data_IF_940817196625
#
_entry.id   IF_940817196625
#
_cell.length_a   1.000
_cell.length_b   1.000
_cell.length_c   1.000
_cell.angle_alpha   90.00
_cell.angle_beta   90.00
_cell.angle_gamma   90.00
#
_symmetry.space_group_name_H-M   'P 1'
#
loop_
_entity.id
_entity.type
_entity.pdbx_description
1 polymer ?
#
# COMPACT_ATOMS: atom_id res chain seq x y z
N UNK A 1 4.95 28.77 31.37
CA UNK A 1 3.72 27.58 31.71
C UNK A 1 2.90 27.46 30.61
N UNK A 2 2.67 28.43 29.91
CA UNK A 2 1.85 28.47 29.09
C UNK A 2 2.32 27.24 27.29
N UNK A 3 3.70 27.28 27.54
CA UNK A 3 4.48 26.77 26.52
C UNK A 3 4.15 25.23 26.65
N UNK A 4 4.64 24.44 28.08
CA UNK A 4 4.13 23.22 28.10
C UNK A 4 2.93 22.32 28.23
N UNK A 5 1.96 23.53 28.45
CA UNK A 5 0.48 22.91 27.80
C UNK A 5 0.60 23.01 26.08
N UNK A 6 0.90 23.82 25.76
CA UNK A 6 0.49 24.00 23.97
C UNK A 6 1.84 22.29 23.87
N UNK A 7 3.05 22.52 24.40
CA UNK A 7 3.45 21.59 23.49
C UNK A 7 2.94 20.12 23.52
N UNK A 8 2.59 19.41 24.87
CA UNK A 8 1.92 18.60 25.41
C UNK A 8 0.52 18.27 25.13
N UNK A 9 -0.43 19.59 24.38
CA UNK A 9 -1.96 19.07 23.27
C UNK A 9 -1.29 18.49 21.89
N UNK A 10 -0.20 19.64 21.49
CA UNK A 10 0.27 19.37 20.13
C UNK A 10 0.49 17.85 19.96
N UNK A 11 1.60 17.22 21.02
CA UNK A 11 1.79 15.42 21.01
C UNK A 11 0.77 14.92 21.29
N UNK A 12 -0.25 15.46 21.59
CA UNK A 12 -1.45 14.40 21.67
C UNK A 12 -2.14 14.48 20.15
N UNK A 13 -2.46 15.35 19.73
CA UNK A 13 -3.33 15.86 18.46
C UNK A 13 -2.18 15.00 17.51
N UNK A 14 -0.41 15.01 17.34
CA UNK A 14 0.02 13.87 16.54
C UNK A 14 -0.27 12.57 16.84
N UNK A 15 -0.17 12.25 18.10
CA UNK A 15 -0.56 11.28 18.29
C UNK A 15 -1.78 10.57 17.90
N UNK A 16 -2.80 11.12 18.10
CA UNK A 16 -3.78 10.73 17.94
C UNK A 16 -4.21 10.72 16.05
N UNK A 17 -3.46 11.90 15.20
CA UNK A 17 -3.01 11.12 14.24
C UNK A 17 -2.90 10.58 13.55
N UNK A 18 -1.48 9.78 14.26
CA UNK A 18 -0.78 8.96 14.32
C UNK A 18 -1.36 7.43 14.27
N UNK A 19 -2.22 7.59 15.26
CA UNK A 19 -2.89 6.74 15.58
C UNK A 19 -4.10 6.11 14.48
N UNK A 20 -4.68 7.00 13.99
CA UNK A 20 -5.93 6.81 13.01
C UNK A 20 -4.86 6.63 11.98
N UNK A 21 -4.21 7.14 11.45
CA UNK A 21 -3.18 6.19 9.99
C UNK A 21 -3.24 4.60 10.05
N UNK A 22 -2.86 4.30 11.91
CA UNK A 22 -2.76 3.34 11.81
C UNK A 22 -3.39 2.29 11.90
N UNK A 23 -4.37 3.17 12.09
CA UNK A 23 -6.19 2.36 11.75
C UNK A 23 -6.44 1.94 9.96
N UNK A 24 -6.28 3.30 9.39
CA UNK A 24 -6.17 3.18 8.10
C UNK A 24 -5.10 1.97 7.57
N UNK A 25 -4.13 1.85 7.61
CA UNK A 25 -2.84 0.93 7.14
C UNK A 25 -3.28 -0.22 7.70
N UNK A 26 -4.13 -0.97 8.91
CA UNK A 26 -4.72 -2.00 9.66
C UNK A 26 -5.84 -2.36 8.49
N UNK A 27 -7.06 -1.62 8.29
CA UNK A 27 -8.11 -1.59 7.53
C UNK A 27 -7.57 -2.01 5.92
N UNK A 28 -6.48 -1.36 5.14
CA UNK A 28 -6.15 -1.85 3.88
C UNK A 28 -5.36 -2.92 3.53
N UNK A 29 -4.78 -3.26 4.93
CA UNK A 29 -3.58 -4.99 5.27
C UNK A 29 -4.66 -5.48 5.11
N UNK A 30 -5.72 -5.27 5.41
CA UNK A 30 -6.98 -6.58 5.66
C UNK A 30 -7.76 -6.65 4.56
N UNK A 31 -8.18 -5.34 3.63
CA UNK A 31 -8.74 -5.78 2.08
C UNK A 31 -7.87 -6.25 1.94
N UNK A 32 -6.68 -6.00 1.81
CA UNK A 32 -5.76 -6.68 0.85
C UNK A 32 -5.48 -8.41 0.95
N UNK A 33 -5.98 -8.31 1.55
CA UNK A 33 -5.50 -10.24 2.59
C UNK A 33 -6.55 -10.96 1.84
N UNK A 34 -7.95 -10.06 2.13
CA UNK A 34 -9.20 -10.32 1.45
C UNK A 34 -9.68 -10.25 0.18
N UNK A 35 -8.89 -9.40 -0.39
CA UNK A 35 -8.57 -9.37 -2.16
C UNK A 35 -8.22 -10.79 -2.64
N UNK A 36 -6.83 -10.99 -1.52
CA UNK A 36 -6.08 -12.44 -2.56
C UNK A 36 -6.84 -13.55 -2.04
N UNK A 37 -7.26 -13.35 -0.93
CA UNK A 37 -8.06 -14.59 -0.49
C UNK A 37 -9.85 -14.50 -1.48
N UNK A 38 -10.42 -13.64 -1.68
CA UNK A 38 -11.24 -13.53 -2.95
C UNK A 38 -11.00 -14.27 -4.48
N UNK A 39 -9.67 -13.68 -4.51
CA UNK A 39 -9.09 -13.96 -6.21
C UNK A 39 -8.08 -15.99 -6.02
N UNK A 40 -8.04 -16.21 -4.90
CA UNK A 40 -7.61 -17.88 -4.73
C UNK A 40 -8.57 -18.70 -4.32
N UNK A 41 -9.69 -18.07 -3.97
CA UNK A 41 -10.64 -19.47 -3.64
C UNK A 41 -11.95 -18.87 -4.78
N UNK A 42 -12.03 -18.01 -5.42
CA UNK A 42 -13.16 -17.25 -6.95
C UNK A 42 -14.05 -16.87 -5.67
N UNK A 43 -14.48 -16.24 -4.47
CA UNK A 43 -15.18 -16.09 -3.93
C UNK A 43 -15.57 -14.84 -3.92
N UNK A 44 -16.95 -14.78 -4.50
CA UNK A 44 -17.90 -13.44 -4.74
C UNK A 44 -17.91 -13.00 -3.58
N UNK A 45 -18.35 -13.35 -2.62
CA UNK A 45 -18.71 -12.78 -1.22
C UNK A 45 -17.50 -12.04 -0.66
N UNK A 46 -16.36 -12.74 -0.67
CA UNK A 46 -15.20 -11.94 -0.10
C UNK A 46 -14.84 -11.06 -0.60
N UNK A 47 -15.06 -10.80 -2.35
CA UNK A 47 -14.61 -9.68 -3.12
C UNK A 47 -15.73 -8.49 -2.97
N UNK A 48 -17.25 -8.64 -2.71
CA UNK A 48 -18.17 -8.13 -1.89
C UNK A 48 -17.78 -7.65 -0.86
N UNK A 49 -17.23 -8.28 0.14
CA UNK A 49 -16.69 -7.31 1.33
C UNK A 49 -15.19 -6.62 1.38
N UNK A 50 -14.76 -6.80 0.68
CA UNK A 50 -13.25 -5.66 -0.24
C UNK A 50 -14.24 -4.53 -0.21
N UNK A 51 -15.13 -4.48 -1.60
CA UNK A 51 -15.47 -3.37 -2.18
C UNK A 51 -16.54 -2.67 -1.33
N UNK A 52 -17.47 -3.11 -0.47
CA UNK A 52 -17.87 -2.13 0.68
C UNK A 52 -17.06 -1.68 2.04
N UNK A 53 -16.04 -2.32 1.78
CA UNK A 53 -14.87 -1.74 2.83
C UNK A 53 -14.28 -0.42 2.44
N UNK A 54 -14.19 -0.48 0.74
CA UNK A 54 -13.48 0.60 0.38
C UNK A 54 -13.80 2.31 0.55
N UNK A 55 -15.61 2.01 0.50
CA UNK A 55 -15.70 3.57 1.38
C UNK A 55 -15.39 3.85 2.44
N UNK A 56 -15.19 2.94 3.25
CA UNK A 56 -14.65 3.57 5.03
C UNK A 56 -13.09 3.71 4.84
N UNK A 57 -12.72 2.95 4.22
CA UNK A 57 -10.97 3.93 3.50
C UNK A 57 -10.91 5.39 2.92
N UNK A 58 -11.59 5.55 1.94
CA UNK A 58 -12.01 7.06 1.53
C UNK A 58 -12.45 7.51 2.71
N UNK A 59 -13.26 7.20 3.44
CA UNK A 59 -13.65 8.26 4.67
C UNK A 59 -12.74 8.72 5.39
N UNK A 60 -11.70 7.62 5.87
CA UNK A 60 -10.60 7.83 7.16
C UNK A 60 -9.81 8.47 6.49
N UNK A 61 -9.14 8.98 4.99
CA UNK A 61 -8.50 9.41 4.17
C UNK A 61 -9.13 11.08 4.53
N UNK A 62 -10.33 11.35 4.26
CA UNK A 62 -10.63 12.50 4.60
C UNK A 62 -10.67 13.78 5.90
N UNK A 63 -11.24 12.22 6.78
CA UNK A 63 -10.79 13.06 7.98
C UNK A 63 -9.44 13.33 8.69
N UNK A 64 -8.91 11.88 8.14
CA UNK A 64 -6.93 12.35 8.99
C UNK A 64 -6.59 14.05 8.02
N UNK A 65 -6.72 13.94 6.76
CA UNK A 65 -6.33 15.18 5.83
C UNK A 65 -7.07 16.52 6.39
N UNK A 66 -8.43 16.61 7.08
CA UNK A 66 -8.90 17.24 7.90
C UNK A 66 -8.22 17.69 9.53
N UNK A 67 -8.00 17.01 9.96
CA UNK A 67 -7.42 16.74 11.17
C UNK A 67 -5.97 17.09 11.19
N UNK A 68 -4.81 17.16 9.81
CA UNK A 68 -3.83 17.31 9.97
C UNK A 68 -3.94 19.27 9.07
N UNK A 69 -4.79 19.16 8.23
CA UNK A 69 -4.94 20.67 7.74
C UNK A 69 -5.39 21.82 9.15
N UNK A 70 -5.96 21.14 10.00
CA UNK A 70 -6.63 21.71 11.16
C UNK A 70 -5.49 21.90 12.29
N UNK A 71 -4.42 20.68 12.42
CA UNK A 71 -3.04 20.74 13.24
C UNK A 71 -2.08 22.15 12.46
N UNK A 72 -2.01 21.85 11.47
CA UNK A 72 -1.02 22.78 10.66
C UNK A 72 -1.57 24.46 10.77
N UNK A 73 -2.83 24.91 10.32
CA UNK A 73 -3.31 26.05 10.97
C UNK A 73 -3.33 26.33 12.31
N UNK A 74 -3.30 25.56 13.13
CA UNK A 74 -3.86 25.81 14.22
C UNK A 74 -2.27 26.45 14.99
N UNK A 75 -1.17 25.38 14.73
CA UNK A 75 0.25 25.63 15.45
C UNK A 75 1.22 26.08 15.04
N UNK A 76 1.14 26.31 13.65
CA UNK A 76 2.74 26.29 13.13
C UNK A 76 3.64 25.54 13.40
N UNK A 77 3.57 24.73 12.96
CA UNK A 77 5.04 23.55 13.62
C UNK A 77 6.16 23.95 13.30
N UNK A 78 7.03 23.39 13.84
CA UNK A 78 8.42 23.67 13.68
C UNK A 78 8.60 22.96 12.46
N UNK A 79 9.83 23.24 11.33
CA UNK A 79 10.46 22.62 10.23
C UNK A 79 10.50 21.06 10.40
N UNK A 80 10.62 20.67 11.74
CA UNK A 80 10.57 18.79 11.91
C UNK A 80 9.09 18.48 11.97
N UNK A 81 8.05 19.21 12.81
CA UNK A 81 6.90 18.49 12.96
C UNK A 81 6.37 18.83 11.36
N UNK A 82 6.43 19.85 11.18
CA UNK A 82 5.88 19.99 9.79
C UNK A 82 6.15 19.12 8.67
N UNK A 83 7.59 18.44 8.82
CA UNK A 83 8.02 17.31 7.94
C UNK A 83 7.15 16.04 8.26
N UNK A 84 6.89 16.00 9.69
CA UNK A 84 6.19 14.79 9.76
C UNK A 84 4.79 14.96 9.21
N UNK A 85 3.90 16.22 9.64
CA UNK A 85 2.83 15.68 9.04
C UNK A 85 2.68 15.90 7.28
N UNK A 86 3.74 16.83 6.71
CA UNK A 86 3.22 15.95 5.53
C UNK A 86 3.95 14.54 4.68
N UNK A 87 4.46 14.27 5.53
CA UNK A 87 4.74 12.45 5.57
C UNK A 87 3.29 11.69 5.78
N UNK A 88 2.71 11.90 7.09
CA UNK A 88 1.72 11.42 7.43
C UNK A 88 0.85 11.74 6.29
N UNK A 89 0.72 12.63 5.80
CA UNK A 89 -0.36 13.30 4.83
C UNK A 89 0.17 12.14 3.68
N UNK A 90 1.21 12.06 2.91
CA UNK A 90 1.48 11.39 1.64
C UNK A 90 1.06 10.05 2.00
N UNK A 91 1.54 9.49 3.09
CA UNK A 91 1.77 7.97 4.08
C UNK A 91 0.28 7.46 3.64
N UNK A 92 -0.92 8.24 4.41
CA UNK A 92 -2.26 8.37 4.07
C UNK A 92 -2.95 8.17 2.55
N UNK A 93 -2.30 9.07 2.06
CA UNK A 93 -2.82 8.87 0.51
C UNK A 93 -2.21 7.78 -0.13
N UNK A 94 -1.08 7.04 0.32
CA UNK A 94 -0.49 5.62 -0.45
C UNK A 94 -1.24 4.39 0.45
N UNK A 95 -2.37 4.76 1.57
CA UNK A 95 -2.66 3.79 2.19
C UNK A 95 -3.81 3.82 1.13
N UNK A 96 -4.82 4.65 1.10
CA UNK A 96 -5.95 4.91 0.23
C UNK A 96 -5.84 4.06 -1.55
N UNK A 97 -4.90 4.81 -1.76
CA UNK A 97 -4.49 3.88 -3.35
C UNK A 97 -4.39 2.43 -2.40
N UNK A 98 -3.56 1.81 -1.55
CA UNK A 98 -3.08 0.73 -2.11
C UNK A 98 -4.35 -0.08 -1.32
N UNK A 99 -5.65 0.72 -0.82
CA UNK A 99 -6.95 -0.06 -0.85
C UNK A 99 -7.34 0.11 -2.46
N UNK A 100 -7.26 1.16 -3.26
CA UNK A 100 -7.90 1.11 -4.10
C UNK A 100 -8.13 0.26 -5.45
N UNK A 101 -6.41 -0.18 -4.92
CA UNK A 101 -6.15 -1.45 -5.59
C UNK A 101 -6.43 -2.77 -4.92
N UNK A 102 -6.77 -3.09 -3.97
CA UNK A 102 -7.28 -3.95 -3.44
C UNK A 102 -8.86 -3.92 -3.66
N UNK A 103 -9.21 -3.07 -4.04
CA UNK A 103 -10.89 -2.99 -4.81
C UNK A 103 -10.92 -3.52 -6.19
N UNK A 104 -9.83 -3.03 -6.47
CA UNK A 104 -9.87 -3.14 -8.10
C UNK A 104 -9.25 -4.58 -8.56
N UNK A 105 -8.95 -6.00 -7.46
CA UNK A 105 -8.22 -6.62 -7.52
C UNK A 105 -9.96 -7.64 -7.16
N UNK A 106 -10.77 -7.30 -6.38
CA UNK A 106 -11.54 -7.81 -6.32
C UNK A 106 -12.73 -7.87 -6.55
N UNK A 107 -13.43 -6.82 -7.71
CA UNK A 107 -13.87 -6.29 -9.20
C UNK A 107 -13.78 -7.24 -9.87
N UNK A 108 -12.46 -7.43 -10.53
CA UNK A 108 -11.49 -8.13 -11.34
C UNK A 108 -12.07 -9.73 -11.36
N UNK A 109 -11.88 -10.38 -9.56
CA UNK A 109 -12.27 -11.05 -9.73
C UNK A 109 -14.07 -11.77 -9.96
N UNK A 110 -14.60 -10.61 -9.38
CA UNK A 110 -16.23 -10.79 -9.69
C UNK A 110 -16.47 -10.68 -11.46
N UNK A 111 -15.50 -10.15 -12.14
CA UNK A 111 -15.64 -10.50 -13.51
C UNK A 111 -15.30 -11.80 -13.89
N UNK A 112 -14.23 -12.00 -13.10
CA UNK A 112 -13.79 -13.77 -14.13
C UNK A 112 -15.19 -14.70 -13.47
N UNK A 113 -15.21 -14.71 -12.36
CA UNK A 113 -16.64 -15.29 -11.97
C UNK A 113 -17.53 -15.55 -13.17
N UNK A 114 -17.99 -14.18 -13.76
CA UNK A 114 -19.42 -14.01 -14.21
C UNK A 114 -18.89 -14.36 -15.85
N UNK A 115 -17.73 -14.44 -15.78
CA UNK A 115 -17.59 -14.83 -17.26
C UNK A 115 -17.26 -16.24 -17.44
N UNK A 116 -17.23 -17.07 -16.01
CA UNK A 116 -17.48 -18.59 -16.21
C UNK A 116 -15.66 -18.95 -16.58
N UNK A 117 -14.32 -18.44 -16.45
CA UNK A 117 -13.37 -18.74 -16.73
C UNK A 117 -12.35 -18.90 -15.64
N UNK A 118 -12.94 -18.63 -14.62
CA UNK A 118 -12.20 -18.75 -13.02
C UNK A 118 -11.08 -20.50 -13.18
N UNK A 119 -11.56 -21.55 -13.94
CA UNK A 119 -10.81 -22.57 -14.21
C UNK A 119 -9.91 -22.57 -15.24
N UNK A 120 -9.93 -21.49 -15.88
CA UNK A 120 -8.67 -21.81 -17.49
C UNK A 120 -7.41 -20.60 -17.12
N UNK A 121 -7.32 -20.26 -15.87
CA UNK A 121 -6.48 -19.73 -15.63
C UNK A 121 -5.19 -19.78 -14.35
N UNK A 122 -4.69 -19.31 -14.75
CA UNK A 122 -3.28 -19.85 -13.57
C UNK A 122 -3.06 -18.76 -12.08
N UNK A 123 -4.40 -18.75 -11.72
CA UNK A 123 -4.72 -17.73 -10.95
C UNK A 123 -3.62 -18.25 -9.58
N UNK A 124 -3.36 -19.04 -9.33
CA UNK A 124 -2.59 -19.77 -7.55
C UNK A 124 -1.15 -19.25 -8.46
N UNK A 125 -0.70 -18.28 -9.38
CA UNK A 125 0.70 -17.66 -9.53
C UNK A 125 0.56 -16.84 -8.74
N UNK A 126 -0.17 -15.97 -9.02
CA UNK A 126 -0.13 -14.78 -8.11
C UNK A 126 -0.09 -14.91 -6.68
N UNK A 127 -0.25 -15.99 -5.79
CA UNK A 127 -0.24 -16.11 -4.42
C UNK A 127 1.01 -15.76 -3.83
N UNK A 128 2.28 -16.02 -4.26
CA UNK A 128 3.22 -15.75 -3.95
C UNK A 128 4.04 -13.79 -3.76
N UNK A 129 3.51 -13.63 -5.29
CA UNK A 129 3.48 -11.95 -5.82
C UNK A 129 2.86 -10.66 -4.40
N UNK A 130 1.32 -11.68 -4.51
CA UNK A 130 0.57 -10.99 -3.46
C UNK A 130 0.93 -11.44 -1.85
N UNK A 131 1.75 -12.36 -1.19
CA UNK A 131 1.77 -12.47 -0.02
C UNK A 131 3.25 -11.61 -0.07
N UNK A 132 4.03 -11.32 -1.06
CA UNK A 132 5.05 -10.19 -1.00
C UNK A 132 4.57 -8.68 -0.73
N UNK A 133 3.82 -8.65 -1.49
CA UNK A 133 3.24 -7.27 -1.72
C UNK A 133 2.09 -7.07 -0.01
N UNK A 134 1.42 -7.86 0.80
CA UNK A 134 1.04 -7.77 2.00
C UNK A 134 2.01 -7.51 2.76
N UNK A 135 3.52 -8.19 2.85
CA UNK A 135 4.52 -8.51 3.79
C UNK A 135 4.91 -6.98 3.38
N UNK A 136 4.98 -6.49 2.22
CA UNK A 136 5.92 -5.29 2.00
C UNK A 136 5.27 -4.00 3.23
N UNK A 137 3.73 -4.34 2.57
CA UNK A 137 3.06 -3.14 3.27
C UNK A 137 3.20 -3.26 4.83
N UNK A 138 3.02 -4.65 5.21
CA UNK A 138 2.93 -4.50 6.92
C UNK A 138 3.87 -4.05 7.66
N UNK A 139 5.23 -4.46 6.86
CA UNK A 139 6.40 -4.07 7.53
C UNK A 139 6.82 -2.56 6.98
N UNK A 140 6.13 -2.11 6.29
CA UNK A 140 6.54 -0.33 5.97
C UNK A 140 5.74 0.39 7.21
N UNK A 141 4.09 -0.54 7.56
CA UNK A 141 3.42 0.32 8.54
C UNK A 141 4.50 -0.06 10.21
N UNK A 142 5.21 -0.97 9.72
CA UNK A 142 5.46 -1.42 10.92
C UNK A 142 7.13 -0.47 11.69
N UNK A 143 7.32 0.22 10.29
CA UNK A 143 8.69 0.64 10.04
C UNK A 143 8.08 2.40 10.22
N UNK A 144 7.07 2.67 9.67
CA UNK A 144 6.31 3.71 9.89
C UNK A 144 6.11 3.90 11.23
N UNK A 145 5.30 2.75 12.26
CA UNK A 145 5.43 3.45 13.69
C UNK A 145 6.74 3.40 14.62
N UNK A 146 7.59 3.14 14.32
CA UNK A 146 9.10 2.89 15.11
C UNK A 146 9.66 4.40 14.00
N UNK A 147 9.66 4.79 13.44
CA UNK A 147 10.63 5.46 12.41
C UNK A 147 11.84 4.85 12.23
N UNK A 148 12.16 3.84 11.85
CA UNK A 148 12.90 2.87 12.11
C UNK A 148 13.40 3.04 10.17
N UNK A 149 14.41 3.55 9.82
CA UNK A 149 14.87 4.06 8.70
C UNK A 149 15.98 2.66 7.90
N UNK A 150 16.21 1.81 9.00
CA UNK A 150 17.00 0.66 8.80
C UNK A 150 15.85 -0.82 8.47
N UNK A 151 14.95 -0.56 8.86
CA UNK A 151 13.84 -1.69 8.45
C UNK A 151 13.58 -1.11 6.79
N UNK A 152 13.41 0.37 7.00
CA UNK A 152 12.79 1.18 5.53
C UNK A 152 13.46 0.64 4.05
N UNK A 153 15.28 1.04 4.35
CA UNK A 153 16.00 0.53 3.53
C UNK A 153 15.69 -1.02 3.05
N UNK A 154 15.47 -1.88 3.71
CA UNK A 154 15.25 -3.16 4.16
C UNK A 154 14.12 -3.61 2.65
N UNK A 155 12.74 -2.71 2.73
CA UNK A 155 11.72 -2.94 2.04
C UNK A 155 11.68 -2.20 0.90
N UNK A 156 12.61 -0.98 0.70
CA UNK A 156 13.16 -0.98 -0.78
C UNK A 156 14.22 -1.77 -2.12
N UNK A 157 14.72 -3.11 -0.90
CA UNK A 157 15.12 -3.92 -1.81
C UNK A 157 14.53 -4.93 -2.15
N UNK A 158 13.60 -5.06 -0.96
CA UNK A 158 12.56 -6.35 -1.60
C UNK A 158 11.91 -6.21 -2.00
N UNK A 159 10.93 -4.93 -2.43
CA UNK A 159 10.25 -4.22 -3.87
C UNK A 159 11.15 -5.10 -5.21
N UNK A 160 12.10 -4.94 -5.44
CA UNK A 160 12.05 -5.59 -6.56
C UNK A 160 12.37 -7.40 -6.96
N UNK A 161 11.97 -7.83 -5.81
CA UNK A 161 11.47 -9.09 -5.87
C UNK A 161 9.84 -9.40 -6.38
N UNK A 162 9.02 -8.38 -6.23
CA UNK A 162 7.87 -8.23 -6.78
C UNK A 162 7.72 -7.61 -8.36
N UNK A 163 8.48 -6.99 -8.93
CA UNK A 163 8.53 -6.99 -10.07
C UNK A 163 9.04 -8.10 -10.68
N UNK A 164 10.09 -8.43 -10.43
CA UNK A 164 10.47 -9.94 -10.72
C UNK A 164 9.31 -10.93 -11.09
N UNK A 165 8.64 -11.09 -9.98
CA UNK A 165 7.00 -11.93 -9.82
C UNK A 165 6.16 -11.22 -10.98
N UNK A 166 5.93 -9.79 -11.21
CA UNK A 166 5.25 -9.84 -11.91
C UNK A 166 5.73 -9.47 -13.12
N UNK A 167 6.74 -9.57 -13.90
CA UNK A 167 7.55 -9.94 -15.63
C UNK A 167 7.41 -11.16 -15.82
N UNK A 168 7.53 -12.50 -14.18
CA UNK A 168 7.80 -13.66 -14.57
C UNK A 168 6.20 -14.33 -15.01
N UNK A 169 5.43 -13.46 -14.22
CA UNK A 169 4.14 -14.09 -14.37
C UNK A 169 3.42 -13.49 -15.87
N UNK A 170 3.84 -12.12 -16.45
CA UNK A 170 3.09 -12.13 -18.03
C UNK A 170 3.97 -12.75 -18.56
N UNK A 171 5.26 -13.32 -18.54
CA UNK A 171 5.33 -14.00 -19.39
C UNK A 171 5.03 -15.29 -19.65
N UNK A 172 4.41 -16.42 -18.61
CA UNK A 172 3.62 -17.47 -18.68
C UNK A 172 2.24 -16.98 -18.85
N UNK A 173 1.92 -15.98 -18.87
CA UNK A 173 0.58 -15.41 -19.21
C UNK A 173 0.43 -15.59 -20.99
N UNK A 174 1.38 -14.61 -21.72
CA UNK A 174 1.61 -15.03 -23.14
C UNK A 174 1.46 -16.61 -23.49
N UNK A 175 2.30 -17.74 -23.05
CA UNK A 175 2.27 -19.03 -23.56
C UNK A 175 0.49 -19.16 -23.07
N UNK A 176 0.18 -19.07 -22.02
CA UNK A 176 -1.28 -19.35 -21.88
C UNK A 176 -2.30 -18.84 -23.22
N UNK A 177 -2.13 -17.50 -23.81
CA UNK A 177 -2.66 -17.27 -24.69
C UNK A 177 -2.43 -17.25 -26.13
N UNK A 178 -0.95 -18.08 -25.81
CA UNK A 178 -0.61 -18.85 -27.60
C UNK A 178 -1.01 -19.94 -27.70
N UNK A 179 -1.62 -21.16 -26.41
CA UNK A 179 -1.90 -22.18 -26.30
C UNK A 179 -3.49 -22.50 -26.64
N UNK A 180 -3.74 -21.17 -25.79
CA UNK A 180 -5.46 -21.14 -26.57
C UNK A 180 -5.89 -20.03 -26.66
N UNK A 181 -6.07 -18.94 -27.93
CA UNK A 181 -6.52 -17.61 -28.21
C UNK A 181 -7.82 -17.04 -27.00
N UNK A 182 -8.76 -18.52 -26.95
CA UNK A 182 -9.96 -18.24 -26.22
C UNK A 182 -9.81 -17.74 -24.54
N UNK A 183 -8.63 -17.91 -24.31
CA UNK A 183 -8.12 -17.10 -22.86
C UNK A 183 -7.28 -16.21 -22.86
N UNK A 184 -7.41 -15.14 -23.81
CA UNK A 184 -6.79 -13.82 -24.11
C UNK A 184 -7.55 -13.11 -23.09
N UNK A 185 -8.72 -13.00 -23.00
CA UNK A 185 -9.52 -11.67 -22.59
C UNK A 185 -9.24 -12.00 -21.12
N UNK A 186 -9.07 -13.45 -20.59
CA UNK A 186 -9.10 -13.90 -19.06
C UNK A 186 -7.98 -13.42 -18.67
N UNK A 187 -6.83 -13.62 -18.95
CA UNK A 187 -5.49 -13.45 -19.41
C UNK A 187 -5.39 -12.08 -19.25
N UNK A 188 -5.86 -11.25 -19.68
CA UNK A 188 -5.65 -9.97 -20.10
C UNK A 188 -6.48 -9.14 -18.30
N UNK A 189 -7.51 -9.67 -18.10
CA UNK A 189 -8.09 -9.72 -16.78
C UNK A 189 -7.21 -9.64 -15.23
N UNK A 190 -6.29 -11.47 -15.65
CA UNK A 190 -5.30 -11.39 -14.79
C UNK A 190 -4.03 -10.82 -14.88
N UNK A 191 -3.98 -10.22 -16.01
CA UNK A 191 -2.63 -8.95 -15.95
C UNK A 191 -3.13 -7.95 -15.19
N UNK A 192 -4.18 -7.51 -15.02
CA UNK A 192 -4.69 -6.44 -14.13
C UNK A 192 -4.54 -6.52 -13.02
N UNK A 193 -4.98 -8.05 -12.62
CA UNK A 193 -4.62 -8.33 -11.07
C UNK A 193 -3.76 -8.07 -10.54
N UNK A 194 -2.32 -8.95 -11.40
CA UNK A 194 -0.73 -8.61 -11.15
C UNK A 194 -0.31 -7.50 -10.86
N UNK A 195 -0.98 -6.71 -11.68
CA UNK A 195 -0.01 -5.16 -11.54
C UNK A 195 -0.69 -4.49 -10.73
N UNK A 196 -2.04 -4.71 -10.40
CA UNK A 196 -2.66 -4.29 -8.87
C UNK A 196 -1.73 -4.53 -7.34
N UNK A 197 -1.33 -5.88 -7.89
CA UNK A 197 -0.48 -6.43 -6.65
C UNK A 197 0.69 -6.11 -6.41
N UNK A 198 1.55 -5.67 -7.76
CA UNK A 198 2.58 -4.68 -7.93
C UNK A 198 2.72 -3.28 -7.21
N UNK A 199 1.28 -3.04 -8.21
CA UNK A 199 1.40 -1.37 -7.18
C UNK A 199 0.93 -1.47 -5.47
N UNK A 200 0.40 -2.27 -5.26
CA UNK A 200 0.42 -2.40 -3.61
C UNK A 200 1.81 -2.76 -2.99
N UNK A 201 2.91 -3.19 -3.61
CA UNK A 201 4.14 -3.18 -3.40
C UNK A 201 4.80 -1.58 -3.69
N UNK A 202 4.93 -0.92 -4.69
CA UNK A 202 5.12 0.62 -4.87
C UNK A 202 4.37 1.37 -3.85
N UNK A 203 3.12 1.29 -3.56
CA UNK A 203 2.95 1.91 -1.92
C UNK A 203 3.73 1.88 -0.73
N UNK A 204 3.85 0.36 -0.44
CA UNK A 204 4.75 0.20 0.74
C UNK A 204 6.22 0.70 0.37
N UNK A 205 6.52 0.60 -0.78
CA UNK A 205 8.15 1.54 -1.14
C UNK A 205 7.84 2.93 -0.96
N UNK A 206 6.91 3.41 -1.38
CA UNK A 206 6.77 5.09 -0.82
C UNK A 206 6.55 5.63 0.29
N UNK A 207 6.03 4.62 1.14
CA UNK A 207 5.66 4.71 2.73
C UNK A 207 7.05 4.36 3.38
N UNK A 208 7.93 3.54 2.68
CA UNK A 208 9.34 3.61 3.40
C UNK A 208 10.42 4.59 3.16
N UNK A 209 10.13 5.34 1.92
CA UNK A 209 10.82 6.34 1.50
C UNK A 209 10.48 7.77 2.25
N UNK A 210 9.19 7.82 2.83
CA UNK A 210 9.22 8.78 3.40
C UNK A 210 8.97 8.51 4.97
N UNK A 211 9.35 7.08 5.40
CA UNK A 211 9.99 7.07 6.70
C UNK A 211 11.75 7.99 6.99
N UNK A 212 12.40 7.25 5.35
CA UNK A 212 13.57 7.94 5.41
C UNK A 212 13.67 9.72 5.15
N UNK A 213 12.81 10.45 4.69
CA UNK A 213 12.58 11.98 4.95
C UNK A 213 12.35 12.12 6.11
N UNK A 214 11.38 11.78 6.85
CA UNK A 214 10.94 12.06 8.42
C UNK A 214 12.58 12.22 8.84
N UNK A 215 13.02 10.50 9.31
CA UNK A 215 13.88 10.97 9.74
C UNK A 215 15.42 11.64 9.40
N UNK A 216 16.19 11.75 8.08
CA UNK A 216 17.15 11.84 7.54
C UNK A 216 16.82 13.31 6.87
N UNK A 217 15.73 13.89 6.53
CA UNK A 217 15.23 15.07 5.89
C UNK A 217 15.73 15.00 4.70
N UNK A 218 15.72 13.74 4.24
CA UNK A 218 16.81 13.51 2.52
C UNK A 218 15.61 12.96 1.67
N UNK A 219 15.37 13.23 0.68
CA UNK A 219 14.38 13.28 -0.29
C UNK A 219 15.18 11.37 -0.87
N UNK A 220 14.95 10.33 -0.92
CA UNK A 220 15.33 9.44 -1.69
C UNK A 220 15.01 9.11 -2.67
N UNK A 221 13.81 9.26 -3.01
CA UNK A 221 12.95 9.06 -4.66
C UNK A 221 14.42 9.12 -5.68
N UNK A 222 14.09 8.10 -6.77
CA UNK A 222 14.75 8.17 -7.80
C UNK A 222 16.26 7.79 -7.49
N UNK A 223 17.01 7.96 -6.38
CA UNK A 223 18.01 7.77 -6.26
C UNK A 223 18.25 6.24 -5.86
N UNK A 224 20.18 6.23 -6.56
CA UNK A 224 20.41 4.84 -6.58
C UNK A 224 20.60 4.03 -4.58
N UNK A 225 20.51 2.84 -4.81
CA UNK A 225 20.34 1.75 -3.33
C UNK A 225 21.81 2.65 -2.97
N UNK A 226 22.77 2.45 -3.49
CA UNK A 226 24.13 2.55 -2.93
C UNK A 226 24.29 4.21 -2.03
N UNK A 227 23.69 4.76 -2.30
CA UNK A 227 23.31 6.26 -2.39
C UNK A 227 22.15 6.63 -0.93
N UNK A 228 21.37 5.98 -0.50
CA UNK A 228 20.51 5.64 0.27
C UNK A 228 21.07 5.16 1.37
N UNK A 229 21.58 4.07 1.47
CA UNK A 229 22.35 3.47 2.24
C UNK A 229 23.41 4.50 2.98
N UNK A 230 23.93 4.93 2.19
CA UNK A 230 25.21 5.84 2.71
C UNK A 230 24.79 6.96 3.22
N UNK A 231 23.10 7.80 3.13
CA UNK A 231 22.38 8.27 3.89
C UNK A 231 21.71 7.71 5.52
N UNK A 232 21.89 6.58 5.29
CA UNK A 232 21.08 6.28 6.39
C UNK A 232 21.92 5.53 7.76
N UNK A 233 23.17 5.59 7.03
CA UNK A 233 24.50 5.49 7.66
C UNK A 233 24.38 6.63 9.10
#
# INVERSE_FOLDING_TARGET
MPEKHLSTQFDSELNGVSSRVMELGGLVESQIRLAIHALSQFSAETANQVIEAEARVNAMEIDIDRDLSSIIARRQPTARDLRLLIAISKTTANLERAGDEAEKIARMVKSIIESGSSRALPASELTVAAELASGLLRKALDAFARLDTAVAVSILKEDDLIDQEFDGFVRKLITYMMEDPRTISPSLDLLFVAKAIERVGDHAKNIAEFIIYIVKGADVRHTPMEQIESAVK
#
